data_IF_696799169605
#
_entry.id   IF_696799169605
#
_cell.length_a   1.000
_cell.length_b   1.000
_cell.length_c   1.000
_cell.angle_alpha   90.00
_cell.angle_beta   90.00
_cell.angle_gamma   90.00
#
_symmetry.space_group_name_H-M   'P 1'
#
loop_
_entity.id
_entity.type
_entity.pdbx_description
1 polymer ?
#
# COMPACT_ATOMS: atom_id res chain seq x y z
N UNK A 1 -7.06 16.56 9.12
CA UNK A 1 -5.32 16.22 8.71
C UNK A 1 -4.76 17.66 7.98
N UNK A 2 -3.81 18.20 8.05
CA UNK A 2 -3.67 18.79 7.75
C UNK A 2 -2.65 18.42 6.34
N UNK A 3 -2.13 19.26 5.26
CA UNK A 3 -2.13 18.89 3.72
C UNK A 3 -0.44 17.93 4.02
N UNK A 4 0.31 18.67 4.94
CA UNK A 4 1.68 18.09 4.63
C UNK A 4 1.81 17.00 5.11
N UNK A 5 0.97 16.42 6.37
CA UNK A 5 0.91 14.86 7.10
C UNK A 5 0.20 14.07 6.10
N UNK A 6 -0.67 14.64 5.48
CA UNK A 6 -1.47 13.77 4.18
C UNK A 6 -0.78 13.60 3.18
N UNK A 7 0.20 14.51 2.75
CA UNK A 7 1.13 14.13 1.11
C UNK A 7 2.06 13.45 2.02
N UNK A 8 2.76 13.52 2.99
CA UNK A 8 3.67 12.38 3.64
C UNK A 8 3.27 10.87 3.30
N UNK A 9 1.94 10.62 4.19
CA UNK A 9 1.56 9.52 4.48
C UNK A 9 0.93 8.81 2.96
N UNK A 10 0.44 9.72 2.27
CA UNK A 10 0.26 9.25 0.45
C UNK A 10 1.40 8.98 0.23
N UNK A 11 2.84 9.52 -0.02
CA UNK A 11 3.56 8.56 -0.74
C UNK A 11 4.15 7.95 0.13
N UNK A 12 4.04 7.86 1.50
CA UNK A 12 4.27 6.39 2.13
C UNK A 12 3.81 5.18 1.36
N UNK A 13 2.71 5.58 1.72
CA UNK A 13 1.51 3.84 1.65
C UNK A 13 1.42 3.99 -0.48
N UNK A 14 1.57 4.89 -1.25
CA UNK A 14 2.47 4.49 -2.60
C UNK A 14 3.35 3.43 -2.85
N UNK A 15 4.37 4.43 -2.21
CA UNK A 15 5.62 3.09 -1.98
C UNK A 15 5.49 2.10 -1.58
N UNK A 16 5.12 1.52 -0.39
CA UNK A 16 4.35 0.52 0.29
C UNK A 16 4.21 -0.39 -1.12
N UNK A 17 3.00 0.12 -1.64
CA UNK A 17 2.33 -0.61 -2.93
C UNK A 17 2.82 -0.90 -4.18
N UNK A 18 4.15 0.03 -4.62
CA UNK A 18 5.14 -0.06 -5.34
C UNK A 18 6.17 -1.39 -4.86
N UNK A 19 6.69 -1.02 -3.94
CA UNK A 19 7.45 -2.07 -3.01
C UNK A 19 7.08 -3.42 -3.08
N UNK A 20 5.72 -3.61 -2.50
CA UNK A 20 5.17 -4.93 -2.97
C UNK A 20 5.05 -5.70 -3.72
N UNK A 21 4.42 -4.80 -4.68
CA UNK A 21 3.89 -4.88 -6.41
C UNK A 21 5.56 -5.79 -7.31
N UNK A 22 6.67 -5.03 -6.74
CA UNK A 22 7.75 -5.33 -7.31
C UNK A 22 8.40 -6.85 -6.51
N UNK A 23 8.33 -7.06 -5.41
CA UNK A 23 8.38 -8.02 -5.08
C UNK A 23 7.73 -9.02 -5.41
N UNK A 24 6.62 -9.14 -5.31
CA UNK A 24 5.24 -10.28 -5.70
C UNK A 24 6.25 -10.59 -7.50
N UNK A 25 6.32 -9.51 -8.18
CA UNK A 25 6.64 -9.92 -9.16
C UNK A 25 8.00 -10.45 -9.44
N UNK A 26 8.84 -10.54 -8.53
CA UNK A 26 10.49 -11.17 -8.48
C UNK A 26 9.88 -12.49 -8.38
N UNK A 27 9.37 -13.15 -7.22
CA UNK A 27 8.83 -13.86 -6.99
C UNK A 27 8.31 -14.47 -7.94
N UNK A 28 7.21 -14.32 -9.13
CA UNK A 28 6.38 -14.93 -10.25
C UNK A 28 7.48 -14.96 -10.87
N UNK A 29 8.00 -14.03 -11.23
CA UNK A 29 8.75 -13.83 -13.12
C UNK A 29 10.10 -14.79 -12.67
N UNK A 30 10.91 -14.49 -11.67
CA UNK A 30 12.36 -14.75 -11.23
C UNK A 30 12.20 -16.66 -10.86
N UNK A 31 11.64 -16.95 -10.25
CA UNK A 31 11.63 -18.27 -9.81
C UNK A 31 12.56 -18.22 -8.69
N UNK A 32 12.78 -16.89 -7.93
CA UNK A 32 13.81 -17.08 -6.63
C UNK A 32 13.59 -17.80 -5.71
N UNK A 33 14.45 -19.20 -5.74
CA UNK A 33 14.56 -20.18 -5.12
C UNK A 33 15.78 -19.79 -3.74
N UNK A 34 14.68 -19.12 -2.93
CA UNK A 34 15.33 -18.93 -1.57
C UNK A 34 15.18 -20.06 -0.80
N UNK A 35 16.88 -20.77 -0.60
CA UNK A 35 16.67 -21.93 0.21
C UNK A 35 16.25 -21.73 1.94
N UNK A 36 16.06 -20.62 2.58
CA UNK A 36 15.87 -19.76 3.40
C UNK A 36 14.48 -20.15 3.59
N UNK A 37 13.89 -19.35 2.15
CA UNK A 37 12.17 -19.01 2.54
C UNK A 37 11.68 -20.12 1.17
N UNK A 38 11.50 -21.57 1.75
CA UNK A 38 10.58 -22.30 1.18
C UNK A 38 9.11 -21.64 0.77
N UNK A 39 8.20 -21.13 1.35
CA UNK A 39 6.79 -20.78 1.56
C UNK A 39 7.05 -19.64 0.77
N UNK A 40 7.23 -19.68 -0.46
CA UNK A 40 7.00 -18.36 -1.47
C UNK A 40 5.61 -17.75 -1.05
N UNK A 41 4.69 -18.86 -1.36
CA UNK A 41 3.35 -18.51 -1.39
C UNK A 41 2.96 -17.72 -0.36
N UNK A 42 3.25 -18.29 0.88
CA UNK A 42 3.18 -17.54 2.57
C UNK A 42 3.98 -16.10 2.06
N UNK A 43 4.96 -15.67 1.26
CA UNK A 43 5.48 -14.57 0.97
C UNK A 43 4.79 -13.79 0.74
N UNK A 44 4.34 -14.29 -0.63
CA UNK A 44 3.31 -13.45 -1.82
C UNK A 44 2.05 -13.25 -0.66
N UNK A 45 1.53 -13.85 -0.46
CA UNK A 45 0.23 -13.79 0.71
C UNK A 45 0.60 -12.26 1.17
N UNK A 46 1.58 -11.96 2.48
CA UNK A 46 1.97 -10.80 3.34
C UNK A 46 2.56 -9.81 2.65
N UNK A 47 2.95 -9.89 1.47
CA UNK A 47 3.22 -8.77 0.64
C UNK A 47 1.66 -8.22 0.06
N UNK A 48 0.55 -8.88 -0.41
CA UNK A 48 -0.78 -8.44 -0.65
C UNK A 48 -0.95 -8.16 0.37
N UNK A 49 -1.20 -8.46 2.17
CA UNK A 49 -1.92 -8.00 2.77
C UNK A 49 -1.45 -6.05 2.88
N UNK A 50 0.44 -6.26 2.83
CA UNK A 50 0.87 -5.28 2.43
C UNK A 50 0.02 -4.52 1.14
N UNK A 51 -0.26 -4.58 0.50
CA UNK A 51 -0.84 -3.72 -0.33
C UNK A 51 -2.28 -3.49 0.28
N UNK A 52 -3.22 -4.37 0.50
CA UNK A 52 -4.39 -3.94 1.02
C UNK A 52 -4.47 -3.47 2.23
N UNK A 53 -3.67 -3.44 2.89
CA UNK A 53 -3.51 -2.37 3.88
C UNK A 53 -3.08 -0.76 3.62
N UNK A 54 -2.29 -0.23 2.72
CA UNK A 54 -1.95 0.63 2.23
C UNK A 54 -2.65 1.28 1.42
N UNK A 55 -3.51 0.31 0.19
CA UNK A 55 -4.67 0.67 -0.25
C UNK A 55 -5.85 1.71 0.51
N UNK A 56 -6.32 0.33 1.69
CA UNK A 56 -7.31 0.24 2.75
C UNK A 56 -7.10 2.18 3.19
N UNK A 57 -6.04 2.46 3.51
CA UNK A 57 -5.63 3.50 4.42
C UNK A 57 -5.62 4.49 3.53
N UNK A 58 -5.38 4.48 2.05
CA UNK A 58 -5.38 5.64 1.45
C UNK A 58 -6.93 5.81 0.64
N UNK A 59 -7.19 4.92 0.93
CA UNK A 59 -8.85 5.00 0.68
C UNK A 59 -9.82 5.88 2.10
N UNK A 60 -9.05 5.22 2.79
CA UNK A 60 -9.44 5.85 4.16
C UNK A 60 -9.57 7.42 4.37
N UNK A 61 -8.29 8.03 3.93
CA UNK A 61 -7.78 9.48 3.70
C UNK A 61 -8.72 10.02 2.79
N UNK A 62 -9.19 9.17 1.42
CA UNK A 62 -9.95 10.13 0.67
C UNK A 62 -11.06 10.28 1.03
N UNK A 63 -11.70 9.20 1.74
CA UNK A 63 -13.38 9.63 2.39
C UNK A 63 -13.24 10.30 3.50
N UNK A 64 -12.21 10.02 4.53
CA UNK A 64 -12.72 11.11 5.97
C UNK A 64 -11.79 12.61 5.88
N UNK A 65 -11.07 12.36 5.58
CA UNK A 65 -9.51 13.52 5.54
C UNK A 65 -9.00 14.19 4.21
N UNK A 66 -9.82 14.23 3.11
CA UNK A 66 -9.61 14.88 2.08
C UNK A 66 -10.74 16.44 2.46
N UNK A 67 -9.34 17.21 2.51
CA UNK A 67 -9.86 18.81 2.38
C UNK A 67 -10.88 19.43 1.53
N UNK A 68 -11.02 18.68 0.46
CA UNK A 68 -11.98 19.12 -0.59
C UNK A 68 -13.17 18.44 -0.37
N UNK A 69 -13.19 17.58 0.10
CA UNK A 69 -14.39 16.79 0.25
C UNK A 69 -15.01 17.04 1.68
N UNK A 70 -14.27 17.80 2.64
CA UNK A 70 -14.80 18.33 3.85
C UNK A 70 -15.34 19.45 3.94
N UNK A 71 -15.17 20.43 2.52
CA UNK A 71 -15.72 21.32 2.29
C UNK A 71 -16.62 21.30 2.02
N UNK A 72 -16.99 20.39 0.66
CA UNK A 72 -18.20 20.23 0.23
C UNK A 72 -19.40 19.37 1.59
N UNK A 73 -18.65 19.10 2.23
CA UNK A 73 -19.58 18.49 3.25
C UNK A 73 -20.49 19.18 4.01
N UNK A 74 -19.66 20.68 3.87
CA UNK A 74 -19.92 21.27 5.38
C UNK A 74 -21.31 22.13 4.84
N UNK A 75 -21.64 22.08 3.06
CA UNK A 75 -23.09 22.56 2.42
C UNK A 75 -24.18 22.16 3.03
#
# INVERSE_FOLDING_TARGET
MNNQIRTVLMKRYEAEIEDAKYKIKCYSEHELVIPEHPDITGEVDKLLMKIAEAEDKLAVMSLHYDENKADRQVL
#
